data_IF_845088294718
#
_entry.id   IF_845088294718
#
_cell.length_a   1.000
_cell.length_b   1.000
_cell.length_c   1.000
_cell.angle_alpha   90.00
_cell.angle_beta   90.00
_cell.angle_gamma   90.00
#
_symmetry.space_group_name_H-M   'P 1'
#
loop_
_entity.id
_entity.type
_entity.pdbx_description
1 polymer ?
#
# COMPACT_ATOMS: atom_id res chain seq x y z
N UNK A 1 -3.85 20.79 -17.09
CA UNK A 1 -4.25 19.40 -16.60
C UNK A 1 -3.93 18.80 -16.19
N UNK A 2 -3.64 18.23 -15.13
CA UNK A 2 -2.77 17.61 -14.40
C UNK A 2 -3.11 16.04 -15.08
N UNK A 3 -1.62 15.32 -15.24
CA UNK A 3 -2.06 14.33 -15.63
C UNK A 3 -2.55 13.00 -14.61
N UNK A 4 -2.81 12.05 -14.70
CA UNK A 4 -3.19 10.59 -14.38
C UNK A 4 -2.24 10.35 -13.35
N UNK A 5 -1.30 10.65 -13.49
CA UNK A 5 -0.15 10.26 -12.70
C UNK A 5 -0.06 10.91 -11.45
N UNK A 6 -0.07 12.41 -12.33
CA UNK A 6 -0.04 13.26 -11.14
C UNK A 6 -1.23 13.34 -9.66
N UNK A 7 -2.34 12.82 -10.41
CA UNK A 7 -3.57 12.90 -9.79
C UNK A 7 -3.05 11.61 -8.59
N UNK A 8 -2.50 10.49 -8.89
CA UNK A 8 -2.74 9.64 -8.35
C UNK A 8 -1.10 9.27 -7.34
N UNK A 9 -0.25 10.27 -7.90
CA UNK A 9 0.67 10.40 -6.94
C UNK A 9 0.20 11.67 -5.39
N UNK A 10 -0.40 12.16 -5.78
CA UNK A 10 -1.74 13.07 -4.93
C UNK A 10 -2.35 12.65 -4.19
N UNK A 11 -3.10 11.76 -4.26
CA UNK A 11 -3.98 10.79 -3.95
C UNK A 11 -2.43 9.89 -2.71
N UNK A 12 -1.91 9.31 -3.18
CA UNK A 12 -0.50 8.81 -2.71
C UNK A 12 0.06 9.27 -1.49
N UNK A 13 -0.03 11.02 -1.96
CA UNK A 13 0.31 11.75 -0.70
C UNK A 13 -0.11 11.54 0.45
N UNK A 14 -1.80 12.34 -0.35
CA UNK A 14 -2.34 12.55 0.76
C UNK A 14 -3.35 11.49 1.78
N UNK A 15 -3.29 10.55 0.96
CA UNK A 15 -4.12 9.80 1.43
C UNK A 15 -4.30 9.10 3.14
N UNK A 16 -3.23 9.25 3.92
CA UNK A 16 -2.85 9.57 5.44
C UNK A 16 -2.91 10.85 5.94
N UNK A 17 -2.93 11.96 5.37
CA UNK A 17 -2.98 12.92 6.00
C UNK A 17 -3.62 13.89 7.25
N UNK A 18 -4.95 13.51 7.01
CA UNK A 18 -5.60 13.83 8.26
C UNK A 18 -6.93 12.57 8.92
N UNK A 19 -6.16 11.32 8.78
CA UNK A 19 -6.95 10.04 9.45
C UNK A 19 -7.24 10.73 11.00
N UNK A 20 -6.32 11.41 11.19
CA UNK A 20 -6.65 11.65 12.99
C UNK A 20 -6.86 12.46 13.20
N UNK A 21 -6.98 13.88 12.55
CA UNK A 21 -7.86 15.05 13.10
C UNK A 21 -9.16 15.39 12.27
N UNK A 22 -9.28 14.65 11.14
CA UNK A 22 -10.67 15.71 10.28
C UNK A 22 -11.12 14.60 9.47
N UNK A 23 -12.02 13.49 9.93
CA UNK A 23 -12.36 12.29 8.93
C UNK A 23 -13.64 12.71 8.05
N UNK A 24 -14.16 14.11 8.42
CA UNK A 24 -15.21 14.60 7.46
C UNK A 24 -14.97 15.85 6.90
N UNK A 25 -13.89 16.42 7.00
CA UNK A 25 -13.48 18.17 6.19
C UNK A 25 -12.82 17.71 4.81
N UNK A 26 -12.62 16.69 4.33
CA UNK A 26 -11.55 17.09 3.43
C UNK A 26 -11.86 17.19 1.52
N UNK A 27 -11.51 17.60 1.07
CA UNK A 27 -10.94 17.82 -0.26
C UNK A 27 -12.64 18.08 -1.29
N UNK A 28 -13.11 19.31 -2.05
CA UNK A 28 -13.90 19.83 -2.65
C UNK A 28 -14.17 18.69 -3.79
N UNK A 29 -13.09 17.76 -4.05
CA UNK A 29 -13.47 16.74 -5.26
C UNK A 29 -13.59 15.56 -4.90
N UNK A 30 -14.77 15.30 -5.33
CA UNK A 30 -15.37 13.83 -5.35
C UNK A 30 -14.67 12.86 -5.47
N UNK A 31 -13.93 12.30 -6.27
CA UNK A 31 -13.37 11.92 -6.76
C UNK A 31 -12.14 11.16 -6.21
N UNK A 32 -11.28 12.49 -5.55
CA UNK A 32 -9.93 12.55 -4.67
C UNK A 32 -10.62 12.13 -3.07
N UNK A 33 -11.39 12.71 -2.73
CA UNK A 33 -12.14 12.62 -1.25
C UNK A 33 -12.47 10.31 -1.77
N UNK A 34 -12.90 9.91 -2.67
CA UNK A 34 -13.39 8.90 -2.49
C UNK A 34 -11.88 8.09 -2.65
N UNK A 35 -11.07 8.42 -3.59
CA UNK A 35 -9.85 7.57 -3.57
C UNK A 35 -8.96 7.85 -2.24
N UNK A 36 -8.96 8.47 -1.42
CA UNK A 36 -8.53 8.41 -0.23
C UNK A 36 -9.11 7.81 0.76
N UNK A 37 -10.64 7.92 1.10
CA UNK A 37 -11.84 7.15 2.11
C UNK A 37 -11.38 5.69 1.80
N UNK A 38 -11.49 5.26 0.17
CA UNK A 38 -11.70 3.92 0.10
C UNK A 38 -10.41 2.80 0.46
N UNK A 39 -9.57 3.78 0.58
CA UNK A 39 -8.48 2.88 1.11
C UNK A 39 -8.61 2.52 2.85
N UNK A 40 -9.53 2.90 3.09
CA UNK A 40 -10.29 2.33 4.54
C UNK A 40 -11.09 1.28 4.91
N UNK A 41 -11.83 1.58 3.60
CA UNK A 41 -12.67 0.14 3.16
C UNK A 41 -12.30 -1.27 4.49
N UNK A 42 -13.82 -1.05 5.25
CA UNK A 42 -13.70 -2.42 5.88
C UNK A 42 -12.75 -1.98 7.44
N UNK A 43 -12.23 -0.81 7.52
CA UNK A 43 -11.34 -0.59 8.32
C UNK A 43 -12.06 0.45 9.17
N UNK A 44 -12.29 1.41 8.77
CA UNK A 44 -12.67 2.49 9.19
C UNK A 44 -14.07 3.53 8.27
N UNK A 45 -14.38 2.60 7.28
CA UNK A 45 -15.56 3.27 6.05
C UNK A 45 -15.69 1.87 5.29
N UNK A 46 -17.25 2.29 4.68
CA UNK A 46 -17.91 1.44 4.36
C UNK A 46 -17.93 1.70 2.36
N UNK A 47 -16.67 3.20 2.45
CA UNK A 47 -16.46 3.22 0.83
C UNK A 47 -15.65 2.46 0.42
N UNK A 48 -16.07 1.45 -0.91
CA UNK A 48 -15.54 0.73 -1.63
C UNK A 48 -14.36 0.88 -2.55
N UNK A 49 -13.64 0.60 -2.50
CA UNK A 49 -12.06 0.72 -4.03
C UNK A 49 -13.14 0.44 -5.22
N UNK A 50 -13.47 1.46 -5.98
CA UNK A 50 -14.09 1.20 -7.22
C UNK A 50 -12.74 1.25 -8.52
N UNK A 51 -12.14 2.44 -8.65
CA UNK A 51 -11.11 2.40 -9.54
C UNK A 51 -9.84 1.39 -9.37
N UNK A 52 -9.47 1.19 -10.53
CA UNK A 52 -7.95 -0.12 -10.55
C UNK A 52 -7.02 0.45 -9.12
N UNK A 53 -6.40 1.71 -9.79
CA UNK A 53 -5.47 2.60 -8.35
C UNK A 53 -6.49 2.45 -7.23
N UNK A 54 -7.31 3.04 -6.63
CA UNK A 54 -7.66 2.69 -5.52
C UNK A 54 -7.31 0.98 -4.91
N UNK A 55 -7.75 0.23 -5.98
CA UNK A 55 -7.76 -1.06 -5.40
C UNK A 55 -6.34 -1.26 -4.92
N UNK A 56 -5.68 -1.14 -5.75
CA UNK A 56 -4.05 -0.84 -5.83
C UNK A 56 -3.30 -0.11 -4.31
N UNK A 57 -3.95 0.88 -4.27
CA UNK A 57 -3.63 1.60 -2.72
C UNK A 57 -4.27 0.56 -1.76
N UNK A 58 -5.47 -0.03 -1.55
CA UNK A 58 -5.85 -0.74 -0.55
C UNK A 58 -5.58 -1.90 -0.83
N UNK A 59 -4.99 -3.05 -1.18
CA UNK A 59 -4.08 -3.83 -1.04
C UNK A 59 -2.37 -4.03 -1.19
N UNK A 60 -1.92 -2.25 -1.44
CA UNK A 60 -0.45 -2.55 -0.90
C UNK A 60 -0.45 -1.59 0.26
N UNK A 61 -0.92 -0.72 0.69
CA UNK A 61 -1.15 0.08 1.92
C UNK A 61 -0.30 -0.83 3.69
N UNK A 62 -1.11 -1.69 3.68
CA UNK A 62 -1.04 -2.47 4.65
C UNK A 62 0.46 -3.94 4.38
N UNK A 63 0.49 -3.93 3.15
CA UNK A 63 1.54 -5.00 2.59
C UNK A 63 2.65 -3.87 2.58
N UNK A 64 2.95 -3.17 2.25
CA UNK A 64 3.89 -2.08 2.54
C UNK A 64 4.93 -2.08 3.56
N UNK A 65 4.08 -1.86 4.88
CA UNK A 65 4.46 -2.09 6.23
C UNK A 65 5.10 -3.46 6.16
N UNK A 66 4.50 -4.45 6.04
CA UNK A 66 4.96 -5.96 6.27
C UNK A 66 6.07 -6.36 5.54
N UNK A 67 6.23 -5.88 4.15
CA UNK A 67 7.56 -6.14 2.94
C UNK A 67 8.21 -4.76 3.91
N UNK A 68 8.23 -3.72 4.75
CA UNK A 68 9.10 -3.26 5.22
C UNK A 68 9.72 -3.72 6.70
N UNK A 69 8.80 -3.92 7.23
CA UNK A 69 9.36 -5.07 8.42
C UNK A 69 10.57 -6.23 8.07
N UNK A 70 10.05 -6.76 6.93
CA UNK A 70 10.85 -7.88 6.19
C UNK A 70 12.21 -7.59 5.45
N UNK A 71 12.32 -6.02 5.12
CA UNK A 71 13.40 -5.92 4.75
C UNK A 71 14.28 -5.08 6.29
N UNK A 72 13.97 -4.45 6.97
CA UNK A 72 14.61 -4.09 8.28
C UNK A 72 15.51 -5.11 8.90
N UNK A 73 14.60 -6.47 8.93
CA UNK A 73 15.71 -7.95 9.64
C UNK A 73 16.50 -8.08 8.75
N UNK A 74 16.85 -7.55 7.44
CA UNK A 74 17.79 -8.68 6.74
C UNK A 74 19.23 -7.72 6.99
N UNK A 75 20.06 -8.01 6.67
CA UNK A 75 21.80 -7.63 7.20
C UNK A 75 21.79 -5.95 5.53
N UNK A 76 20.83 -6.26 4.85
CA UNK A 76 21.02 -5.09 3.79
C UNK A 76 20.40 -3.96 3.87
N UNK A 77 19.49 -4.32 5.42
CA UNK A 77 18.47 -3.22 5.53
C UNK A 77 17.28 -3.18 4.52
N UNK A 78 17.30 -3.39 3.19
CA UNK A 78 16.76 -2.49 1.86
C UNK A 78 16.19 -3.61 1.09
N UNK A 79 14.99 -3.60 0.68
CA UNK A 79 14.01 -4.01 -0.68
C UNK A 79 14.98 -4.48 -1.81
N UNK A 80 15.97 -4.15 -1.70
CA UNK A 80 17.21 -4.69 -3.11
C UNK A 80 17.04 -5.52 -3.31
N UNK A 81 17.67 -6.98 -2.22
CA UNK A 81 17.53 -8.51 -2.26
C UNK A 81 16.67 -9.01 -1.56
N UNK A 82 15.30 -8.55 -1.31
CA UNK A 82 14.48 -8.94 -0.89
C UNK A 82 13.31 -10.15 -1.99
N UNK A 83 13.56 -11.02 -1.31
CA UNK A 83 12.17 -12.12 -2.56
C UNK A 83 11.30 -12.49 -2.15
N UNK A 84 10.17 -12.68 -3.05
CA UNK A 84 8.74 -13.24 -2.36
C UNK A 84 8.94 -13.92 -1.62
N UNK A 85 9.78 -15.17 -1.39
CA UNK A 85 9.45 -16.08 -0.74
C UNK A 85 9.62 -15.86 0.65
N UNK A 86 10.38 -14.98 0.85
CA UNK A 86 10.61 -14.84 2.30
C UNK A 86 10.09 -13.23 2.87
N UNK A 87 9.27 -12.70 2.13
CA UNK A 87 7.87 -12.08 2.44
C UNK A 87 7.20 -12.68 2.96
N UNK A 88 6.74 -13.93 1.96
CA UNK A 88 5.59 -15.05 2.17
C UNK A 88 5.59 -15.73 3.65
N UNK A 89 6.91 -16.04 3.61
CA UNK A 89 7.27 -16.64 5.11
C UNK A 89 6.44 -15.95 6.31
N UNK A 90 7.05 -14.89 5.95
CA UNK A 90 6.83 -14.18 7.65
C UNK A 90 5.17 -13.54 7.02
N UNK A 91 4.66 -13.46 6.25
CA UNK A 91 2.89 -13.15 5.92
C UNK A 91 2.87 -14.25 6.81
N UNK A 92 2.68 -15.29 6.50
CA UNK A 92 2.30 -16.82 7.38
C UNK A 92 2.26 -16.81 8.91
N UNK A 93 3.52 -15.71 9.58
CA UNK A 93 3.91 -15.84 10.84
C UNK A 93 2.78 -14.98 11.75
N UNK A 94 2.02 -15.08 12.49
CA UNK A 94 1.01 -14.23 12.71
C UNK A 94 1.62 -13.35 13.98
N UNK A 95 2.52 -13.80 14.65
CA UNK A 95 3.00 -12.88 15.53
C UNK A 95 4.28 -11.57 14.93
N UNK A 96 4.08 -11.35 13.09
CA UNK A 96 5.33 -10.85 12.49
C UNK A 96 4.50 -9.51 12.16
N UNK A 97 4.81 -8.66 12.14
CA UNK A 97 4.27 -6.78 12.26
C UNK A 97 2.64 -7.48 11.93
N UNK A 98 1.82 -7.16 13.40
CA UNK A 98 0.98 -7.42 13.97
C UNK A 98 0.16 -6.65 13.41
N UNK A 99 0.50 -5.22 13.16
CA UNK A 99 0.02 -4.54 12.64
C UNK A 99 -0.45 -4.45 11.51
N UNK A 100 0.07 -5.30 10.58
CA UNK A 100 -0.10 -5.30 9.52
C UNK A 100 -1.11 -6.41 9.06
N UNK A 101 -2.56 -5.72 8.76
CA UNK A 101 -3.94 -6.60 8.55
C UNK A 101 -3.72 -7.87 7.12
N UNK A 102 -3.38 -9.02 7.64
CA UNK A 102 -3.26 -10.18 6.77
C UNK A 102 -5.22 -9.98 5.84
N UNK A 103 -5.95 -9.67 6.50
CA UNK A 103 -7.35 -9.84 6.02
C UNK A 103 -7.73 -9.21 4.28
N UNK A 104 -6.99 -7.55 5.06
CA UNK A 104 -7.00 -6.68 4.10
C UNK A 104 -5.79 -6.69 2.73
N UNK A 105 -4.85 -6.95 3.43
CA UNK A 105 -3.76 -7.53 2.16
C UNK A 105 -4.86 -9.21 0.92
N UNK A 106 -5.22 -9.98 1.36
CA UNK A 106 -5.78 -10.66 1.38
C UNK A 106 -6.75 -10.62 0.20
N UNK A 107 -8.05 -9.65 1.09
CA UNK A 107 -9.12 -9.16 -0.09
C UNK A 107 -8.47 -8.32 -0.81
N UNK A 108 -7.58 -7.69 -0.66
CA UNK A 108 -6.83 -6.66 -1.89
C UNK A 108 -6.42 -7.48 -3.03
N UNK A 109 -5.81 -8.56 -2.90
CA UNK A 109 -5.12 -9.91 -4.01
C UNK A 109 -6.34 -9.60 -4.55
N UNK A 110 -7.52 -10.35 -4.07
CA UNK A 110 -9.03 -10.80 -4.59
C UNK A 110 -9.58 -10.00 -5.37
N UNK A 111 -9.74 -8.39 -4.74
CA UNK A 111 -10.53 -7.14 -5.66
C UNK A 111 -9.52 -7.20 -6.66
N UNK A 112 -8.18 -7.23 -7.21
CA UNK A 112 -7.69 -6.75 -8.17
C UNK A 112 -7.31 -8.65 -8.83
N UNK A 113 -7.74 -9.53 -8.68
CA UNK A 113 -7.75 -10.60 -9.12
C UNK A 113 -6.16 -11.51 -9.35
N UNK A 114 -5.44 -10.80 -8.40
CA UNK A 114 -4.51 -11.20 -8.38
C UNK A 114 -3.86 -12.58 -7.37
N UNK A 115 -2.83 -13.29 -7.61
CA UNK A 115 -2.40 -14.10 -6.57
C UNK A 115 -1.67 -13.20 -5.21
N UNK A 116 -1.55 -13.72 -4.08
CA UNK A 116 -1.26 -13.23 -2.88
C UNK A 116 0.52 -12.53 -3.43
N UNK A 117 1.61 -13.97 -4.37
CA UNK A 117 2.78 -14.15 -4.54
C UNK A 117 3.48 -13.04 -5.51
N UNK A 118 1.99 -12.72 -6.47
CA UNK A 118 2.18 -11.39 -7.39
C UNK A 118 1.91 -10.18 -6.86
N UNK A 119 0.92 -9.89 -6.03
CA UNK A 119 0.96 -8.71 -5.42
C UNK A 119 2.11 -8.38 -4.40
N UNK A 120 2.55 -9.60 -3.92
CA UNK A 120 3.61 -9.08 -3.07
C UNK A 120 5.01 -8.95 -4.10
N UNK A 121 5.33 -9.52 -4.83
CA UNK A 121 6.32 -9.43 -6.46
C UNK A 121 6.20 -8.04 -6.71
N UNK A 122 4.82 -7.63 -7.14
CA UNK A 122 4.67 -6.07 -7.61
C UNK A 122 5.24 -5.25 -6.87
N UNK A 123 4.27 -5.39 -5.43
CA UNK A 123 4.67 -4.45 -4.56
C UNK A 123 6.11 -3.96 -4.19
N UNK A 124 7.11 -5.27 -4.07
CA UNK A 124 8.64 -5.86 -3.99
C UNK A 124 9.10 -4.45 -4.79
N UNK A 125 8.44 -5.08 -5.93
CA UNK A 125 9.40 -4.08 -7.38
C UNK A 125 9.09 -2.77 -7.50
N UNK A 126 8.11 -2.56 -6.73
CA UNK A 126 7.54 -1.06 -6.86
C UNK A 126 8.07 -0.27 -5.57
N UNK A 127 8.93 -0.73 -4.76
CA UNK A 127 9.55 -0.31 -3.74
C UNK A 127 11.16 -0.49 -4.00
N UNK A 128 11.70 -1.26 -4.58
CA UNK A 128 13.12 -1.11 -5.18
C UNK A 128 13.20 0.28 -6.15
N UNK A 129 12.23 0.29 -7.09
CA UNK A 129 12.24 1.57 -7.72
C UNK A 129 12.09 2.81 -7.15
N UNK A 130 11.66 2.88 -6.13
CA UNK A 130 11.68 4.38 -5.21
C UNK A 130 12.78 4.23 -4.28
N UNK A 131 13.47 2.71 -3.61
CA UNK A 131 14.57 3.29 -3.23
C UNK A 131 15.89 3.41 -3.90
N UNK A 132 15.42 3.10 -5.35
CA UNK A 132 16.99 3.10 -6.10
C UNK A 132 16.55 4.89 -6.77
N UNK A 133 15.42 5.45 -6.96
CA UNK A 133 14.96 6.72 -6.75
C UNK A 133 15.91 7.93 -6.12
N UNK A 134 15.54 7.08 -4.76
CA UNK A 134 15.78 7.92 -3.71
C UNK A 134 17.10 8.08 -3.26
N UNK A 135 17.36 6.66 -3.53
CA UNK A 135 19.49 6.80 -3.21
C UNK A 135 20.15 7.60 -4.02
N UNK A 136 19.42 8.40 -5.51
CA UNK A 136 20.15 9.30 -6.39
C UNK A 136 20.64 10.65 -5.80
N UNK A 137 19.35 10.83 -4.64
CA UNK A 137 19.53 12.47 -3.90
C UNK A 137 20.20 12.16 -2.54
N UNK A 138 20.88 11.19 -2.48
CA UNK A 138 21.56 11.31 -0.96
C UNK A 138 22.93 11.08 -1.63
#
# INVERSE_FOLDING_TARGET
>A
MASETDFWGTVGLLHDLDFEQFPQEHCHKEALIHAVVSHGYQIGTDVEPEHMMEKVLYATDELTGLIGAVALMRPSKSVSDLETRSVRKKYKSKGFAEGCSREVIQRGADMLGWGLDELIERTILAMRSCEDAYSQFL
#
